data_IF_640278472232
#
_entry.id   IF_640278472232
#
_cell.length_a   1.000
_cell.length_b   1.000
_cell.length_c   1.000
_cell.angle_alpha   90.00
_cell.angle_beta   90.00
_cell.angle_gamma   90.00
#
_symmetry.space_group_name_H-M   'P 1'
#
loop_
_entity.id
_entity.type
_entity.pdbx_description
1 polymer ?
#
# COMPACT_ATOMS: atom_id res chain seq x y z
N UNK A 1 29.74 -98.38 21.70
CA UNK A 1 28.47 -97.49 22.62
C UNK A 1 28.93 -96.43 23.34
N UNK A 2 28.66 -95.47 22.61
CA UNK A 2 29.05 -94.12 23.01
C UNK A 2 28.11 -93.07 22.63
N UNK A 3 27.66 -92.63 24.11
CA UNK A 3 26.46 -91.52 24.27
C UNK A 3 27.04 -90.06 24.03
N UNK A 4 26.42 -89.72 23.47
CA UNK A 4 26.83 -88.17 23.01
C UNK A 4 25.86 -87.05 24.12
N UNK A 5 26.45 -86.83 24.65
CA UNK A 5 25.95 -85.48 25.60
C UNK A 5 25.67 -84.00 24.44
N UNK A 6 24.52 -83.98 24.20
CA UNK A 6 24.26 -82.42 23.76
C UNK A 6 23.81 -81.67 24.71
N UNK A 7 25.25 -80.28 24.77
CA UNK A 7 24.38 -79.36 25.68
C UNK A 7 23.94 -78.07 24.37
N UNK A 8 22.80 -77.89 25.20
CA UNK A 8 21.98 -76.85 24.80
C UNK A 8 22.39 -75.36 25.45
N UNK A 9 22.57 -74.99 23.98
CA UNK A 9 22.81 -73.15 24.42
C UNK A 9 21.62 -72.21 24.42
N UNK A 10 21.28 -71.71 25.24
CA UNK A 10 19.73 -71.07 25.21
C UNK A 10 20.67 -69.94 24.98
N UNK A 11 20.23 -68.72 23.75
CA UNK A 11 20.75 -67.31 23.34
C UNK A 11 19.60 -66.65 23.88
N UNK A 12 19.88 -65.48 24.72
CA UNK A 12 19.07 -65.13 24.84
C UNK A 12 19.46 -63.54 24.14
N UNK A 13 18.19 -63.48 23.99
CA UNK A 13 17.50 -62.43 22.43
C UNK A 13 17.22 -60.85 23.20
N UNK A 14 18.34 -59.90 23.58
CA UNK A 14 17.61 -58.86 24.15
C UNK A 14 17.33 -58.00 22.67
N UNK A 15 15.47 -57.89 22.64
CA UNK A 15 15.20 -56.77 21.92
C UNK A 15 15.21 -55.56 22.53
N UNK A 16 15.96 -54.48 21.46
CA UNK A 16 16.28 -52.93 22.22
C UNK A 16 14.65 -52.72 21.04
N UNK A 17 13.62 -51.92 22.01
CA UNK A 17 12.68 -51.19 21.59
C UNK A 17 13.41 -49.70 21.30
N UNK A 18 13.45 -49.35 19.74
CA UNK A 18 13.60 -48.02 19.30
C UNK A 18 12.51 -47.39 19.42
N UNK A 19 12.25 -46.43 20.53
CA UNK A 19 11.13 -45.49 20.46
C UNK A 19 11.58 -44.35 19.20
N UNK A 20 11.16 -44.50 18.07
CA UNK A 20 10.84 -43.23 17.61
C UNK A 20 9.93 -42.35 17.93
N UNK A 21 10.62 -41.43 18.70
CA UNK A 21 9.64 -40.19 18.80
C UNK A 21 9.27 -39.63 17.45
N UNK A 22 8.18 -39.46 17.41
CA UNK A 22 7.59 -39.15 15.93
C UNK A 22 7.37 -37.42 16.33
N UNK A 23 8.12 -36.63 15.93
CA UNK A 23 7.59 -35.21 16.15
C UNK A 23 6.75 -34.66 15.24
N UNK A 24 5.41 -34.66 15.82
CA UNK A 24 4.55 -33.95 14.75
C UNK A 24 4.80 -32.67 14.64
N UNK A 25 5.65 -32.45 14.10
CA UNK A 25 5.55 -31.14 13.47
C UNK A 25 4.16 -31.08 12.38
N UNK A 26 3.09 -29.98 12.91
CA UNK A 26 2.36 -29.64 12.43
C UNK A 26 2.35 -28.21 11.77
N UNK A 27 2.58 -28.86 10.84
CA UNK A 27 2.63 -28.16 9.49
C UNK A 27 0.94 -27.21 9.55
N UNK A 28 1.45 -25.88 10.41
CA UNK A 28 0.50 -24.49 10.10
C UNK A 28 -0.04 -24.39 8.60
N UNK A 29 -0.35 -25.19 8.90
CA UNK A 29 -0.98 -24.69 7.42
C UNK A 29 -1.78 -23.21 7.30
N UNK A 30 -0.76 -21.91 6.87
CA UNK A 30 -1.52 -20.95 7.01
C UNK A 30 -2.76 -20.85 5.84
N UNK A 31 -3.82 -19.91 6.70
CA UNK A 31 -5.04 -20.35 5.76
C UNK A 31 -4.76 -18.85 5.14
N UNK A 32 -4.70 -19.50 3.94
CA UNK A 32 -4.40 -18.58 2.53
C UNK A 32 -5.60 -17.12 2.21
N UNK A 33 -6.77 -17.34 2.77
CA UNK A 33 -7.64 -16.54 2.69
C UNK A 33 -7.64 -15.49 3.74
N UNK A 34 -6.92 -15.44 4.64
CA UNK A 34 -6.60 -14.07 5.43
C UNK A 34 -5.23 -13.30 5.36
N UNK A 35 -4.55 -13.89 4.35
CA UNK A 35 -3.42 -13.39 4.25
C UNK A 35 -3.40 -11.79 2.99
N UNK A 36 -3.07 -10.68 3.11
CA UNK A 36 -3.45 -9.18 2.81
C UNK A 36 -2.36 -9.08 1.70
N UNK A 37 -2.64 -9.50 -0.17
CA UNK A 37 -1.42 -8.95 -0.86
C UNK A 37 -2.30 -7.29 -1.04
N UNK A 38 -0.74 -6.91 -1.21
CA UNK A 38 -0.67 -5.33 -1.56
C UNK A 38 0.50 -5.05 -2.63
N UNK A 39 -0.31 -4.84 -3.83
CA UNK A 39 0.75 -4.58 -5.42
C UNK A 39 0.91 -3.43 -5.73
N UNK A 40 1.94 -2.86 -5.67
CA UNK A 40 2.34 -1.43 -6.09
C UNK A 40 2.20 -1.78 -8.06
N UNK A 41 1.14 -0.84 -8.43
CA UNK A 41 1.08 -1.21 -9.91
C UNK A 41 2.30 0.41 -10.57
N UNK A 42 2.43 1.39 -10.05
CA UNK A 42 2.80 2.51 -10.07
C UNK A 42 2.22 4.00 -10.05
N UNK A 43 3.88 4.26 -9.21
CA UNK A 43 3.05 5.67 -8.87
C UNK A 43 2.57 5.89 -7.66
N UNK A 44 1.39 5.91 -6.92
CA UNK A 44 -0.08 6.09 -5.97
C UNK A 44 -0.84 5.02 -6.08
N UNK A 45 -0.59 4.14 -7.21
CA UNK A 45 -1.34 3.42 -7.90
C UNK A 45 -1.15 1.88 -7.35
N UNK A 46 -1.94 1.31 -6.06
CA UNK A 46 -1.91 0.21 -5.85
C UNK A 46 -2.69 -0.58 -5.77
N UNK A 47 -2.94 -1.98 -5.63
CA UNK A 47 -4.31 -2.98 -5.78
C UNK A 47 -3.52 -3.35 -3.68
N UNK A 48 -4.99 -3.60 -3.76
CA UNK A 48 -5.10 -4.34 -2.01
C UNK A 48 -5.91 -5.24 -2.14
N UNK A 49 -5.42 -6.38 -1.97
CA UNK A 49 -6.45 -7.64 -1.56
C UNK A 49 -6.57 -7.83 -0.34
N UNK A 50 -7.63 -8.12 0.32
CA UNK A 50 -7.74 -7.92 1.78
C UNK A 50 -9.72 -8.16 1.70
N UNK A 51 -9.56 -9.31 2.80
CA UNK A 51 -10.34 -10.09 3.25
C UNK A 51 -11.25 -10.43 2.28
N UNK A 52 -11.08 -11.69 1.21
CA UNK A 52 -11.95 -11.79 -0.13
C UNK A 52 -12.47 -10.52 -0.96
N UNK A 53 -11.90 -9.61 -1.05
CA UNK A 53 -11.93 -8.27 -1.67
C UNK A 53 -11.02 -7.14 -2.06
N UNK A 54 -11.10 -7.10 -3.33
CA UNK A 54 -10.09 -6.75 -3.85
C UNK A 54 -10.31 -4.86 -4.01
N UNK A 55 -9.41 -4.02 -3.67
CA UNK A 55 -9.56 -2.96 -3.80
C UNK A 55 -8.53 -1.86 -4.90
N UNK A 56 -8.74 -1.41 -5.57
CA UNK A 56 -7.92 -1.00 -6.35
C UNK A 56 -7.63 0.92 -5.69
N UNK A 57 -6.47 1.55 -5.66
CA UNK A 57 -6.43 2.58 -5.18
C UNK A 57 -6.01 3.80 -6.30
N UNK A 58 -6.11 5.00 -6.31
CA UNK A 58 -5.55 5.79 -7.27
C UNK A 58 -4.58 5.72 -8.15
N UNK A 59 -5.70 5.22 -9.17
CA UNK A 59 -5.41 4.36 -10.70
C UNK A 59 -5.06 5.52 -11.07
N UNK A 60 -4.13 5.36 -12.17
CA UNK A 60 -2.93 6.28 -13.29
C UNK A 60 -2.67 5.45 -14.13
N UNK A 61 -3.33 5.87 -15.40
CA UNK A 61 -3.27 4.57 -16.02
C UNK A 61 -2.87 5.02 -17.47
N UNK A 62 -2.03 6.52 -17.53
CA UNK A 62 -1.89 6.89 -18.59
C UNK A 62 -0.36 6.21 -19.27
N UNK A 63 0.28 6.41 -20.11
CA UNK A 63 1.34 5.70 -21.25
C UNK A 63 2.44 6.57 -20.51
N UNK A 64 3.10 6.62 -20.61
CA UNK A 64 4.61 7.23 -20.18
C UNK A 64 4.61 8.43 -21.03
N UNK A 65 4.54 9.71 -20.86
CA UNK A 65 4.67 11.03 -20.92
C UNK A 65 3.44 11.62 -21.57
N UNK A 66 2.58 11.06 -21.20
CA UNK A 66 0.89 11.14 -21.79
C UNK A 66 1.05 12.76 -21.37
N UNK A 67 1.11 12.91 -20.29
CA UNK A 67 0.97 14.60 -19.57
C UNK A 67 1.96 15.50 -19.60
N UNK A 68 1.45 16.86 -19.82
CA UNK A 68 2.63 17.63 -19.28
C UNK A 68 3.41 17.23 -17.97
N UNK A 69 4.23 17.75 -17.49
CA UNK A 69 5.18 18.16 -16.35
C UNK A 69 3.94 19.19 -15.26
N UNK A 70 3.71 18.71 -14.18
CA UNK A 70 3.30 19.60 -13.03
C UNK A 70 3.39 20.83 -13.33
N UNK A 71 2.93 22.19 -13.85
CA UNK A 71 3.16 23.40 -13.45
C UNK A 71 3.91 24.15 -12.14
N UNK A 72 4.81 24.79 -11.95
CA UNK A 72 5.36 25.44 -10.81
C UNK A 72 6.14 24.13 -10.12
N UNK A 73 6.60 23.02 -10.17
CA UNK A 73 7.19 21.68 -9.69
C UNK A 73 8.31 21.24 -10.13
N UNK A 74 9.14 20.84 -8.95
CA UNK A 74 10.05 20.46 -9.58
C UNK A 74 10.38 19.24 -10.68
N UNK A 75 10.88 19.98 -11.70
CA UNK A 75 11.34 19.20 -12.83
C UNK A 75 9.90 19.01 -13.82
N UNK A 76 9.15 19.99 -13.65
CA UNK A 76 7.86 20.92 -14.93
C UNK A 76 8.37 20.12 -16.35
N UNK A 77 9.36 20.48 -16.74
CA UNK A 77 10.09 20.02 -18.01
C UNK A 77 9.19 18.22 -18.22
N UNK A 78 9.64 17.41 -17.53
CA UNK A 78 8.94 16.34 -17.67
C UNK A 78 8.19 15.77 -18.00
N UNK A 79 7.93 15.17 -18.74
CA UNK A 79 6.43 14.72 -19.00
C UNK A 79 6.17 13.26 -18.11
N UNK A 80 4.60 13.37 -17.69
CA UNK A 80 4.28 12.38 -16.83
C UNK A 80 2.82 11.67 -17.48
N UNK A 81 3.29 10.34 -16.91
CA UNK A 81 4.11 9.70 -16.25
C UNK A 81 5.55 9.37 -16.78
N UNK A 82 6.77 9.17 -16.27
CA UNK A 82 8.15 9.39 -15.98
C UNK A 82 8.68 7.63 -16.89
N UNK A 83 7.36 6.48 -16.16
CA UNK A 83 7.77 5.21 -16.59
C UNK A 83 6.20 4.70 -16.96
N UNK A 84 6.38 3.66 -18.06
CA UNK A 84 5.44 3.06 -18.29
C UNK A 84 4.37 2.15 -17.40
N UNK A 85 3.48 1.70 -17.52
CA UNK A 85 2.85 0.43 -16.75
C UNK A 85 3.56 -0.93 -16.78
N UNK A 86 3.59 -1.74 -15.78
CA UNK A 86 4.29 -3.00 -15.61
C UNK A 86 3.12 -4.02 -16.97
N UNK A 87 2.12 -3.75 -16.48
CA UNK A 87 1.07 -4.24 -16.98
C UNK A 87 -0.03 -4.00 -17.51
N UNK A 88 -1.23 -4.02 -18.42
CA UNK A 88 -2.00 -3.33 -19.08
C UNK A 88 -3.10 -3.33 -17.99
N UNK A 89 -4.22 -2.38 -18.38
CA UNK A 89 -4.91 -1.29 -17.49
C UNK A 89 -6.30 -2.50 -17.06
N UNK A 90 -6.39 -3.36 -17.65
CA UNK A 90 -7.49 -4.43 -18.33
C UNK A 90 -6.95 -5.65 -17.13
N UNK A 91 -5.83 -5.90 -17.42
CA UNK A 91 -5.36 -7.00 -15.74
C UNK A 91 -4.95 -6.58 -14.90
N UNK A 92 -5.03 -5.24 -14.48
CA UNK A 92 -5.40 -4.23 -12.97
C UNK A 92 -6.29 -4.22 -12.81
N UNK A 93 -7.28 -3.95 -13.50
CA UNK A 93 -8.71 -4.46 -13.52
C UNK A 93 -9.48 -5.91 -13.48
N UNK A 94 -8.44 -6.74 -13.64
CA UNK A 94 -9.09 -8.02 -13.50
C UNK A 94 -9.27 -8.14 -11.80
N UNK A 95 -10.65 -9.07 -11.29
CA UNK A 95 -11.31 -9.01 -9.88
C UNK A 95 -10.58 -8.04 -9.25
N UNK A 96 -10.92 -6.58 -9.55
CA UNK A 96 -11.17 -5.51 -8.90
C UNK A 96 -12.82 -5.48 -8.42
N UNK A 97 -13.23 -5.29 -6.89
CA UNK A 97 -14.70 -5.22 -6.58
C UNK A 97 -14.75 -3.61 -6.28
N UNK A 98 -14.07 -2.57 -5.97
CA UNK A 98 -14.25 -1.53 -5.43
C UNK A 98 -12.81 -0.72 -5.61
N UNK A 99 -12.79 0.61 -6.62
CA UNK A 99 -11.99 1.66 -6.66
C UNK A 99 -11.82 2.91 -5.04
N UNK A 100 -10.71 3.23 -4.91
CA UNK A 100 -10.89 4.40 -3.89
C UNK A 100 -10.13 5.15 -4.67
N UNK A 101 -10.56 6.60 -4.46
CA UNK A 101 -9.74 7.55 -5.03
C UNK A 101 -9.57 8.72 -3.70
N UNK A 102 -7.93 8.78 -3.49
CA UNK A 102 -8.08 9.38 -2.00
C UNK A 102 -7.86 10.93 -2.47
N UNK A 103 -8.32 11.32 -3.64
CA UNK A 103 -8.07 12.59 -4.48
C UNK A 103 -8.32 12.65 -5.84
N UNK A 104 -8.77 13.85 -6.62
CA UNK A 104 -8.90 13.82 -7.72
C UNK A 104 -7.07 14.71 -8.45
N UNK A 105 -6.57 14.68 -7.68
CA UNK A 105 -4.88 15.13 -8.35
C UNK A 105 -4.87 13.89 -9.85
N UNK A 106 -4.10 14.95 -11.22
CA UNK A 106 -4.81 13.88 -12.11
C UNK A 106 -3.26 12.50 -11.85
N UNK A 107 -2.12 12.61 -11.00
CA UNK A 107 -1.34 11.17 -10.90
C UNK A 107 -2.37 10.32 -9.93
N UNK A 108 -3.26 10.62 -9.62
CA UNK A 108 -4.37 10.02 -8.49
C UNK A 108 -5.38 9.20 -9.50
N UNK A 109 -6.06 9.79 -10.44
CA UNK A 109 -7.01 9.91 -11.12
C UNK A 109 -7.17 10.45 -12.19
N UNK A 110 -6.71 9.65 -13.30
CA UNK A 110 -6.13 10.05 -14.97
C UNK A 110 -7.51 10.02 -16.07
N UNK A 111 -7.35 10.70 -16.87
CA UNK A 111 -8.15 10.44 -18.23
C UNK A 111 -8.36 8.79 -18.20
N UNK A 112 -7.03 8.01 -18.63
CA UNK A 112 -7.04 7.10 -18.94
C UNK A 112 -7.34 5.75 -17.66
N UNK A 113 -7.50 6.09 -16.34
CA UNK A 113 -8.15 5.21 -15.58
C UNK A 113 -9.75 5.46 -15.93
N UNK A 114 -10.47 6.47 -15.84
CA UNK A 114 -11.73 6.91 -16.45
C UNK A 114 -12.27 6.33 -17.46
N UNK A 115 -11.45 6.30 -18.20
CA UNK A 115 -11.93 5.71 -19.79
C UNK A 115 -11.85 4.39 -19.48
N UNK A 116 -11.33 4.06 -18.77
CA UNK A 116 -10.86 2.25 -18.91
C UNK A 116 -11.87 1.15 -17.66
N UNK A 117 -12.09 2.42 -16.13
CA UNK A 117 -13.05 1.93 -15.23
C UNK A 117 -14.25 1.40 -15.94
N UNK A 118 -15.02 0.51 -15.32
CA UNK A 118 -16.66 0.00 -15.72
C UNK A 118 -17.09 1.63 -15.28
N UNK A 119 -18.57 1.73 -15.37
CA UNK A 119 -18.62 2.89 -14.91
C UNK A 119 -19.84 3.06 -13.82
N UNK A 120 -20.14 1.43 -13.91
CA UNK A 120 -20.70 0.68 -12.36
C UNK A 120 -19.91 0.38 -11.66
N UNK A 121 -18.75 0.52 -11.51
CA UNK A 121 -17.87 0.36 -10.34
C UNK A 121 -18.02 0.81 -9.63
N UNK A 122 -17.90 0.29 -8.09
CA UNK A 122 -18.02 0.76 -6.75
C UNK A 122 -16.81 1.87 -6.48
N UNK A 123 -17.05 3.50 -6.25
CA UNK A 123 -16.47 3.83 -5.83
C UNK A 123 -16.08 4.65 -4.45
N UNK A 124 -15.14 4.91 -3.79
CA UNK A 124 -14.69 5.85 -2.72
C UNK A 124 -14.21 7.18 -2.50
N UNK A 125 -14.67 7.95 -2.19
CA UNK A 125 -14.18 9.05 -2.36
C UNK A 125 -13.90 9.97 -1.23
N UNK A 126 -13.25 11.04 -1.17
CA UNK A 126 -12.56 11.98 -0.12
C UNK A 126 -14.30 13.03 0.35
N UNK A 127 -14.69 13.34 -0.36
CA UNK A 127 -15.90 14.49 -0.01
C UNK A 127 -17.07 14.29 -1.13
N UNK A 128 -17.85 15.33 -1.27
CA UNK A 128 -18.79 15.60 -2.04
C UNK A 128 -17.86 16.07 -3.49
N UNK A 129 -17.45 17.20 -3.02
CA UNK A 129 -16.58 17.54 -4.23
C UNK A 129 -15.89 16.46 -5.29
N UNK A 130 -15.36 16.11 -5.07
CA UNK A 130 -15.26 14.77 -5.96
C UNK A 130 -15.88 13.69 -6.04
N UNK A 131 -16.89 13.71 -5.44
CA UNK A 131 -17.85 12.53 -5.68
C UNK A 131 -18.91 13.37 -6.51
N UNK A 132 -18.76 14.46 -6.91
CA UNK A 132 -19.68 15.48 -8.11
C UNK A 132 -18.82 15.10 -9.58
N UNK A 133 -17.64 15.62 -9.14
CA UNK A 133 -16.45 15.56 -10.39
C UNK A 133 -16.85 14.24 -11.15
N UNK A 134 -16.64 12.99 -10.14
CA UNK A 134 -16.67 11.27 -10.76
C UNK A 134 -18.22 11.09 -11.34
N UNK A 135 -19.06 11.80 -10.82
CA UNK A 135 -19.92 11.10 -11.08
C UNK A 135 -20.79 12.37 -12.42
N UNK A 136 -19.95 13.06 -12.44
CA UNK A 136 -19.90 13.91 -14.13
C UNK A 136 -19.53 13.21 -15.06
N UNK A 137 -18.25 12.55 -14.52
CA UNK A 137 -17.47 11.69 -15.69
C UNK A 137 -18.33 10.52 -16.02
N UNK A 138 -19.48 10.12 -15.54
CA UNK A 138 -20.18 9.15 -15.83
C UNK A 138 -20.39 8.21 -14.82
N UNK A 139 -19.52 8.07 -13.79
CA UNK A 139 -19.92 6.76 -12.82
C UNK A 139 -20.99 6.64 -11.57
N UNK A 140 -21.82 5.41 -11.84
CA UNK A 140 -23.07 5.61 -11.01
C UNK A 140 -23.01 5.43 -9.95
N UNK A 141 -22.01 4.59 -9.46
CA UNK A 141 -22.10 4.18 -7.88
C UNK A 141 -20.70 4.83 -7.37
N UNK A 142 -20.62 6.08 -6.57
CA UNK A 142 -20.18 7.27 -6.65
C UNK A 142 -20.36 7.64 -4.42
N UNK A 143 -19.63 7.22 -3.76
CA UNK A 143 -19.63 7.01 -2.37
C UNK A 143 -18.55 7.70 -1.83
N UNK A 144 -19.20 9.04 -0.97
CA UNK A 144 -18.34 9.61 0.25
C UNK A 144 -17.81 8.97 1.25
N UNK A 145 -16.68 8.76 1.14
CA UNK A 145 -16.35 7.98 2.69
C UNK A 145 -16.01 8.52 3.61
N UNK A 146 -16.32 8.47 5.13
CA UNK A 146 -16.31 8.98 6.40
C UNK A 146 -16.13 7.48 7.19
N UNK A 147 -16.99 6.72 7.20
CA UNK A 147 -16.74 5.19 7.48
C UNK A 147 -17.81 4.67 6.63
N UNK A 148 -17.42 3.52 6.27
CA UNK A 148 -18.47 2.52 5.32
C UNK A 148 -17.88 0.97 5.79
N UNK A 149 -18.90 0.24 5.75
CA UNK A 149 -18.72 -1.08 5.35
C UNK A 149 -18.69 -1.74 4.09
N UNK A 150 -17.94 -2.47 3.25
CA UNK A 150 -17.90 -2.94 2.07
C UNK A 150 -17.68 -4.36 1.94
N UNK A 151 -18.71 -5.20 1.66
CA UNK A 151 -18.17 -6.55 2.00
C UNK A 151 -17.53 -7.11 2.86
N UNK A 152 -18.32 -6.85 4.24
CA UNK A 152 -17.38 -7.10 5.56
C UNK A 152 -16.43 -6.66 5.60
N UNK A 153 -15.89 -5.46 4.64
CA UNK A 153 -14.78 -4.94 5.27
C UNK A 153 -14.79 -3.40 5.93
N UNK A 154 -14.40 -2.88 6.85
CA UNK A 154 -15.06 -1.40 7.80
C UNK A 154 -13.75 -0.62 6.63
N UNK A 155 -14.47 0.17 6.33
CA UNK A 155 -13.29 1.05 6.08
C UNK A 155 -13.46 2.77 6.40
N UNK A 156 -12.56 3.17 6.91
CA UNK A 156 -12.45 4.28 7.95
C UNK A 156 -11.84 5.28 7.61
N UNK A 157 -12.17 6.61 7.00
CA UNK A 157 -11.40 7.99 6.38
C UNK A 157 -10.66 8.20 7.26
N UNK A 158 -9.44 8.61 6.85
CA UNK A 158 -8.59 9.47 7.54
C UNK A 158 -8.35 10.64 7.66
N UNK A 159 -7.84 12.28 8.30
CA UNK A 159 -7.07 13.08 7.45
C UNK A 159 -5.98 13.13 7.33
N UNK A 160 -5.39 14.29 6.90
CA UNK A 160 -3.86 14.71 6.29
C UNK A 160 -4.12 15.89 5.96
N UNK A 161 -3.17 16.33 5.01
CA UNK A 161 -3.08 17.50 4.41
C UNK A 161 -1.99 17.77 3.36
N UNK A 162 -2.04 17.42 2.32
CA UNK A 162 -1.22 17.69 0.80
C UNK A 162 -0.24 18.84 0.96
N UNK A 163 0.90 19.11 1.96
CA UNK A 163 1.65 20.44 2.04
C UNK A 163 1.34 20.80 3.27
N UNK A 164 2.07 21.72 3.14
CA UNK A 164 2.61 22.75 4.74
C UNK A 164 1.13 23.99 5.02
N UNK A 165 1.00 24.04 6.66
CA UNK A 165 -0.09 24.73 6.60
C UNK A 165 0.13 26.70 5.99
N UNK A 166 1.80 26.84 5.65
CA UNK A 166 2.45 28.15 4.65
C UNK A 166 1.65 28.28 3.36
N UNK A 167 1.47 26.61 3.03
CA UNK A 167 1.56 26.79 1.45
C UNK A 167 0.05 27.07 1.07
N UNK A 168 -0.94 26.49 2.50
CA UNK A 168 -2.67 26.65 2.24
C UNK A 168 -2.72 28.26 2.74
N UNK A 169 -2.09 29.05 3.32
CA UNK A 169 -2.13 30.12 3.27
C UNK A 169 -2.75 30.80 1.69
N UNK A 170 -1.54 30.77 0.84
CA UNK A 170 -1.70 31.04 -0.08
C UNK A 170 -2.54 30.64 -0.96
N UNK A 171 -3.81 31.46 -1.89
CA UNK A 171 -5.22 30.82 -2.37
C UNK A 171 -4.73 29.70 -3.37
N UNK A 172 -4.20 29.96 -4.35
CA UNK A 172 -3.41 29.12 -5.97
C UNK A 172 -2.99 28.47 -5.02
N UNK A 173 -2.06 28.21 -4.50
CA UNK A 173 -1.42 26.88 -3.76
C UNK A 173 -2.29 25.90 -3.05
N UNK A 174 -3.30 26.64 -2.25
CA UNK A 174 -4.47 26.28 -1.69
C UNK A 174 -5.69 25.37 -2.45
N UNK A 175 -5.81 26.24 -3.28
CA UNK A 175 -6.97 25.82 -4.64
C UNK A 175 -6.50 24.25 -4.85
N UNK A 176 -4.85 24.90 -5.67
CA UNK A 176 -3.81 23.48 -6.13
C UNK A 176 -3.96 22.24 -5.65
N UNK A 177 -3.43 22.18 -4.06
CA UNK A 177 -3.11 21.48 -3.12
C UNK A 177 -4.59 20.59 -2.96
N UNK A 178 -5.51 21.17 -2.71
CA UNK A 178 -6.69 20.70 -2.77
C UNK A 178 -7.04 19.90 -1.03
N UNK A 179 -7.90 19.10 -0.81
CA UNK A 179 -7.54 17.88 0.01
C UNK A 179 -7.22 16.47 -0.23
N UNK A 180 -6.90 16.28 0.94
CA UNK A 180 -6.12 14.43 0.75
C UNK A 180 -6.80 13.71 1.34
N UNK A 181 -7.02 12.06 1.62
CA UNK A 181 -7.44 11.54 2.76
C UNK A 181 -6.72 10.10 2.42
N UNK A 182 -6.60 10.17 3.80
CA UNK A 182 -6.02 8.31 4.01
C UNK A 182 -7.06 7.75 3.94
N UNK A 183 -7.20 6.17 3.97
CA UNK A 183 -8.12 5.39 4.33
C UNK A 183 -7.47 3.67 5.40
N UNK A 184 -7.85 3.61 6.22
CA UNK A 184 -7.94 2.39 6.72
C UNK A 184 -8.78 1.05 6.94
N UNK A 185 -8.09 0.11 6.48
CA UNK A 185 -9.03 -1.28 6.52
C UNK A 185 -9.16 -2.05 7.66
N UNK A 186 -9.73 -2.59 8.10
CA UNK A 186 -10.09 -3.20 9.33
C UNK A 186 -11.41 -4.22 8.80
N UNK A 187 -11.10 -6.08 8.91
CA UNK A 187 -11.66 -6.69 9.10
C UNK A 187 -11.41 -8.12 10.20
N UNK A 188 -12.05 -8.94 10.91
CA UNK A 188 -11.96 -9.71 11.83
C UNK A 188 -11.04 -11.17 11.41
N UNK A 189 -9.91 -10.93 11.79
CA UNK A 189 -8.45 -11.90 11.52
C UNK A 189 -7.87 -11.81 11.00
N UNK A 190 -8.11 -10.38 10.08
CA UNK A 190 -6.95 -9.39 9.42
C UNK A 190 -6.40 -8.69 9.48
N UNK A 191 -4.71 -8.37 9.46
CA UNK A 191 -4.16 -7.29 9.70
C UNK A 191 -5.01 -5.72 9.22
N UNK A 192 -4.50 -5.04 10.11
CA UNK A 192 -4.97 -3.41 10.30
C UNK A 192 -4.29 -2.76 9.23
N UNK A 193 -4.88 -2.48 8.11
CA UNK A 193 -3.82 -2.38 7.09
C UNK A 193 -4.10 -0.55 7.07
N UNK A 194 -3.35 0.97 7.01
CA UNK A 194 -3.55 2.07 6.60
C UNK A 194 -2.36 2.37 5.33
N UNK A 195 -3.35 3.06 4.43
CA UNK A 195 -3.04 3.84 3.76
C UNK A 195 -3.28 5.11 3.87
N UNK A 196 -1.95 5.97 3.74
CA UNK A 196 -1.73 7.44 3.98
C UNK A 196 -2.35 8.70 3.17
N UNK A 197 -2.16 8.25 2.10
CA UNK A 197 -2.35 8.90 0.82
C UNK A 197 -1.32 10.22 0.76
N UNK A 198 -2.00 10.94 0.12
CA UNK A 198 -0.94 12.53 -0.23
C UNK A 198 -0.84 13.07 1.15
N UNK A 199 -0.22 13.21 2.39
CA UNK A 199 -0.01 13.98 3.04
C UNK A 199 1.21 14.18 3.44
N UNK A 200 1.76 15.11 4.22
CA UNK A 200 2.89 15.62 5.05
C UNK A 200 2.40 14.70 6.56
N UNK A 201 3.79 14.76 6.92
CA UNK A 201 3.64 13.77 8.58
C UNK A 201 2.95 15.01 9.54
N UNK A 202 1.73 14.90 9.77
CA UNK A 202 0.35 15.58 10.80
C UNK A 202 0.35 14.62 11.94
N UNK A 203 -0.28 15.75 13.06
CA UNK A 203 -1.32 14.83 14.01
C UNK A 203 -2.64 14.32 13.77
N UNK A 204 -2.66 14.45 12.44
CA UNK A 204 -3.82 13.76 11.95
C UNK A 204 -2.81 11.78 11.61
N UNK A 205 -2.10 11.99 11.01
CA UNK A 205 -1.03 10.87 11.06
C UNK A 205 -1.00 9.80 12.34
N UNK A 206 -0.47 10.86 13.31
CA UNK A 206 -0.50 10.12 14.80
C UNK A 206 -1.67 9.51 15.05
N UNK A 207 -2.46 10.24 15.27
CA UNK A 207 -3.87 9.98 15.39
C UNK A 207 -4.42 8.41 15.09
N UNK A 208 -4.27 8.47 13.63
CA UNK A 208 -4.70 7.52 12.79
C UNK A 208 -3.61 6.11 13.51
N UNK A 209 -2.29 6.07 13.74
CA UNK A 209 -1.28 5.34 13.97
C UNK A 209 -2.25 4.53 15.41
N UNK A 210 -2.15 5.97 16.50
CA UNK A 210 -2.59 5.74 17.96
C UNK A 210 -3.89 4.99 17.77
N UNK A 211 -4.78 5.68 16.86
CA UNK A 211 -6.59 4.78 16.86
C UNK A 211 -6.77 3.41 16.62
N UNK A 212 -5.84 2.78 15.56
CA UNK A 212 -6.16 1.92 14.60
C UNK A 212 -5.18 0.64 14.93
N UNK A 213 -3.73 1.10 15.27
CA UNK A 213 -2.55 0.52 15.29
C UNK A 213 -2.41 -0.51 14.15
N UNK A 214 -2.23 0.10 13.16
CA UNK A 214 -2.22 -0.47 11.97
C UNK A 214 -1.00 -1.70 11.92
N UNK A 215 -0.92 -3.01 11.15
CA UNK A 215 -0.09 -3.56 11.40
C UNK A 215 1.06 -3.64 9.98
N UNK A 216 0.19 -3.02 8.95
CA UNK A 216 0.86 -2.54 7.78
C UNK A 216 0.16 -0.85 7.51
N UNK A 217 1.17 -0.32 7.28
CA UNK A 217 0.81 1.35 6.99
C UNK A 217 1.28 1.55 5.17
N UNK A 218 0.79 2.07 4.82
CA UNK A 218 1.21 2.67 2.69
C UNK A 218 1.51 4.02 2.56
N UNK A 219 2.73 4.54 2.79
CA UNK A 219 3.25 5.83 2.56
C UNK A 219 3.45 6.27 1.17
N UNK A 220 2.82 7.37 0.50
CA UNK A 220 3.21 7.99 -0.41
C UNK A 220 4.43 9.01 0.03
N UNK A 221 6.34 8.76 -0.50
CA UNK A 221 7.45 8.67 0.24
C UNK A 221 8.10 9.33 -0.89
N UNK A 222 7.47 10.10 -2.13
CA UNK A 222 8.38 10.57 -3.23
C UNK A 222 8.71 12.08 -2.76
N UNK A 223 8.37 12.32 -1.76
CA UNK A 223 8.88 13.84 -1.35
C UNK A 223 8.54 15.02 -2.16
N UNK A 224 7.34 14.88 -3.02
CA UNK A 224 6.86 16.09 -3.97
C UNK A 224 7.39 17.30 -3.49
N UNK A 225 8.17 18.21 -4.39
CA UNK A 225 8.19 19.80 -4.36
C UNK A 225 7.68 20.99 -5.28
N UNK A 226 7.41 21.86 -4.71
CA UNK A 226 6.23 22.62 -5.67
C UNK A 226 7.51 23.89 -5.38
N UNK A 227 7.74 24.61 -6.67
CA UNK A 227 9.04 25.76 -7.14
C UNK A 227 8.76 27.09 -5.83
N UNK A 228 9.69 27.14 -5.42
CA UNK A 228 9.68 28.23 -3.91
C UNK A 228 9.34 27.85 -3.19
N UNK A 229 9.24 26.80 -2.87
CA UNK A 229 9.56 26.10 -1.28
C UNK A 229 10.43 24.72 -1.29
N UNK A 230 10.92 24.58 0.34
CA UNK A 230 11.97 23.81 0.44
C UNK A 230 11.14 22.81 1.03
N UNK A 231 10.20 22.76 1.39
CA UNK A 231 9.06 21.90 2.16
C UNK A 231 8.58 20.86 1.22
N UNK A 232 8.33 19.69 1.49
CA UNK A 232 7.43 18.77 0.57
C UNK A 232 5.99 19.14 0.72
N UNK A 233 5.26 18.59 -0.18
CA UNK A 233 3.80 18.86 -0.27
C UNK A 233 3.04 17.32 0.19
N UNK A 234 4.34 15.81 0.17
CA UNK A 234 3.98 14.98 0.94
C UNK A 234 4.81 14.12 1.41
N UNK A 235 4.73 13.57 2.33
CA UNK A 235 5.67 12.74 2.90
C UNK A 235 7.24 12.14 2.19
N UNK A 236 8.25 11.89 3.07
CA UNK A 236 9.69 11.72 2.12
C UNK A 236 10.15 10.84 3.04
N UNK A 237 11.76 10.10 2.86
CA UNK A 237 12.39 9.67 3.71
C UNK A 237 12.30 9.56 5.24
N UNK A 238 12.43 10.69 5.47
CA UNK A 238 12.66 11.02 7.24
C UNK A 238 11.06 10.33 7.73
N UNK A 239 10.02 10.81 7.23
CA UNK A 239 8.56 10.30 7.82
C UNK A 239 8.45 9.12 7.59
N UNK A 240 9.56 8.49 6.57
CA UNK A 240 9.61 7.12 6.45
C UNK A 240 10.17 6.29 7.77
N UNK A 241 11.00 6.86 7.96
CA UNK A 241 11.89 6.93 9.46
C UNK A 241 11.05 7.16 10.50
N UNK A 242 9.94 8.17 10.50
CA UNK A 242 9.47 8.95 11.75
C UNK A 242 8.57 7.73 11.77
N UNK A 243 8.04 6.81 11.05
CA UNK A 243 7.00 6.03 11.16
C UNK A 243 7.53 4.94 11.51
N UNK A 244 8.47 4.29 11.57
CA UNK A 244 9.13 2.65 12.03
C UNK A 244 9.48 3.04 13.45
N UNK A 245 9.78 4.76 13.54
CA UNK A 245 9.46 4.86 15.57
C UNK A 245 8.22 4.91 16.26
N UNK A 246 7.56 5.36 15.63
CA UNK A 246 5.73 5.83 16.08
C UNK A 246 5.32 4.49 16.16
N UNK A 247 5.61 3.41 14.99
CA UNK A 247 5.10 2.14 15.16
C UNK A 247 5.78 1.04 15.26
N UNK A 248 6.16 0.91 15.70
CA UNK A 248 7.55 -0.39 15.60
C UNK A 248 7.33 -2.08 14.97
N UNK A 249 6.44 -1.91 15.75
CA UNK A 249 5.74 -3.40 15.44
C UNK A 249 4.81 -3.49 14.01
N UNK A 250 4.95 -2.37 13.14
CA UNK A 250 4.15 -2.27 11.97
C UNK A 250 5.34 -2.31 10.92
N UNK A 251 5.25 -2.88 9.24
CA UNK A 251 5.31 -3.02 8.38
C UNK A 251 4.73 -1.38 7.73
N UNK A 252 6.10 -0.91 7.14
CA UNK A 252 5.85 0.20 6.26
C UNK A 252 6.12 0.02 4.89
N UNK A 253 4.98 0.09 4.04
CA UNK A 253 5.11 -0.06 2.39
C UNK A 253 5.36 1.31 1.96
N UNK A 254 6.43 1.30 1.31
CA UNK A 254 6.92 2.75 0.32
C UNK A 254 6.65 2.90 -0.69
N UNK A 255 5.49 3.99 -1.39
CA UNK A 255 5.30 4.11 -2.39
C UNK A 255 5.12 5.18 -3.34
N UNK A 256 4.67 5.66 -4.15
CA UNK A 256 5.04 7.25 -4.89
C UNK A 256 5.78 8.03 -5.33
N UNK A 257 6.99 7.16 -5.61
CA UNK A 257 7.90 7.47 -6.21
C UNK A 257 8.08 6.94 -7.69
N UNK A 258 9.46 7.90 -8.19
CA UNK A 258 10.17 7.76 -9.93
C UNK A 258 8.85 7.86 -10.73
N UNK A 259 7.81 7.74 -11.12
CA UNK A 259 6.77 8.23 -11.87
C UNK A 259 6.30 9.45 -12.30
N UNK A 260 6.58 10.67 -11.41
CA UNK A 260 5.89 11.72 -11.73
C UNK A 260 7.04 12.72 -11.54
N UNK A 261 7.06 13.90 -12.23
CA UNK A 261 7.79 14.84 -12.34
C UNK A 261 8.16 15.19 -10.96
N UNK A 262 7.72 15.83 -10.01
CA UNK A 262 7.62 16.42 -8.71
C UNK A 262 8.03 15.69 -7.78
N UNK A 263 8.57 13.85 -7.87
CA UNK A 263 8.93 13.28 -7.03
C UNK A 263 10.88 14.11 -6.57
N UNK A 264 10.99 14.20 -5.38
CA UNK A 264 12.46 14.27 -5.28
C UNK A 264 13.06 13.28 -4.82
N UNK A 265 12.48 12.14 -4.03
CA UNK A 265 13.13 11.03 -3.75
C UNK A 265 12.88 10.14 -4.47
N UNK A 266 13.73 9.63 -5.02
CA UNK A 266 13.95 8.20 -5.41
C UNK A 266 13.47 6.70 -4.77
N UNK A 267 13.38 5.59 -5.27
CA UNK A 267 13.61 4.12 -4.74
C UNK A 267 14.87 3.98 -3.97
N UNK A 268 15.64 4.38 -4.94
CA UNK A 268 17.09 4.05 -4.66
C UNK A 268 17.66 4.81 -3.17
N UNK A 269 17.38 5.89 -3.44
CA UNK A 269 17.41 6.87 -2.38
C UNK A 269 17.05 6.51 -0.93
N UNK A 270 15.41 6.21 -1.14
CA UNK A 270 14.90 5.75 -0.05
C UNK A 270 15.40 4.21 0.49
N UNK A 271 16.14 3.77 -0.53
CA UNK A 271 16.78 2.26 0.10
C UNK A 271 18.06 2.18 0.71
N UNK A 272 19.24 3.04 0.37
CA UNK A 272 19.87 3.36 0.59
C UNK A 272 19.74 3.99 1.83
N UNK A 273 18.65 5.09 2.26
CA UNK A 273 18.19 5.74 3.49
C UNK A 273 18.15 4.49 4.54
N UNK A 274 17.27 3.31 4.21
CA UNK A 274 16.35 2.76 4.76
C UNK A 274 17.47 1.66 5.49
N UNK A 275 18.60 1.78 4.65
CA UNK A 275 19.87 0.72 5.03
C UNK A 275 20.62 2.03 5.94
N UNK A 276 21.04 2.74 5.93
CA UNK A 276 21.43 3.90 6.90
C UNK A 276 21.27 4.17 8.06
N UNK A 277 19.78 4.04 8.03
CA UNK A 277 18.98 3.50 9.62
C UNK A 277 18.88 2.35 10.08
N UNK A 278 19.07 0.93 9.12
CA UNK A 278 19.22 -0.29 9.97
C UNK A 278 17.89 -0.36 9.90
N UNK A 279 16.64 0.11 9.17
CA UNK A 279 15.17 -0.42 9.37
C UNK A 279 15.32 -1.12 7.97
N UNK A 280 15.65 -1.92 7.23
CA UNK A 280 15.10 -2.70 6.46
C UNK A 280 14.14 -4.28 6.67
N UNK A 281 14.42 -4.45 7.69
CA UNK A 281 13.44 -5.38 8.79
C UNK A 281 11.69 -4.97 8.74
N UNK A 282 12.10 -3.42 8.44
CA UNK A 282 10.52 -2.73 8.79
C UNK A 282 9.96 -2.31 7.52
N UNK A 283 10.84 -1.79 6.53
CA UNK A 283 10.91 -0.69 5.30
C UNK A 283 10.54 -1.43 4.12
N UNK A 284 9.25 -1.73 3.23
CA UNK A 284 9.54 -2.27 1.87
C UNK A 284 9.09 -1.15 1.04
N UNK A 285 9.98 -1.51 -0.08
CA UNK A 285 9.96 -0.39 -1.25
C UNK A 285 9.67 -0.99 -2.45
N UNK A 286 8.41 -1.74 -2.85
CA UNK A 286 8.34 -2.38 -4.05
C UNK A 286 8.42 -1.76 -5.50
N UNK A 287 8.86 -2.70 -6.10
CA UNK A 287 9.15 -1.90 -7.75
C UNK A 287 7.73 -1.99 -8.16
N UNK A 288 7.94 -1.79 -9.43
CA UNK A 288 6.23 -1.35 -10.43
C UNK A 288 5.64 -2.85 -10.54
N UNK A 289 4.51 -3.16 -10.50
CA UNK A 289 3.96 -4.54 -11.00
C UNK A 289 4.70 -5.61 -9.39
N UNK A 290 5.26 -5.17 -8.32
CA UNK A 290 4.91 -5.96 -7.50
C UNK A 290 4.23 -6.43 -6.50
N UNK A 291 4.22 -7.47 -5.78
CA UNK A 291 3.14 -7.73 -4.96
C UNK A 291 3.41 -8.43 -3.07
N UNK A 292 3.37 -7.88 -2.40
CA UNK A 292 3.70 -7.77 -0.84
C UNK A 292 2.80 -8.72 -0.26
N UNK A 293 3.15 -9.48 -0.01
CA UNK A 293 1.90 -10.26 1.29
C UNK A 293 2.32 -10.18 2.74
N UNK A 294 1.15 -9.99 3.64
CA UNK A 294 0.99 -9.75 4.96
C UNK A 294 0.03 -10.93 5.40
#
# INVERSE_FOLDING_TARGET
>A
MNKILSSSVIALSLAMASVHLYANDKVVQRDTSKVTHIQEIRNATIKVAYADTTFLIDPMFAKKGFYEGFPDTHRSYLRNPLVDLPIKPETILEGVDAVIVTHTHLDHWDDAAQATIPKNMPLFVQNKEDQKIIQSQGFKDVRVLTQATFEGIKLTKTGGQHGTDAMYRIPKLKAGLGEAMGVVFEAAGHETVYVAGDTIWRSEVDQAIQTFKPDVIVLNTGNALVDGFKESIIMGKEDTYHATQKAPNTKVVAVHMDAINHMSVTRAELADYVKDKGIQDKVLIPIDGETLSF
#
